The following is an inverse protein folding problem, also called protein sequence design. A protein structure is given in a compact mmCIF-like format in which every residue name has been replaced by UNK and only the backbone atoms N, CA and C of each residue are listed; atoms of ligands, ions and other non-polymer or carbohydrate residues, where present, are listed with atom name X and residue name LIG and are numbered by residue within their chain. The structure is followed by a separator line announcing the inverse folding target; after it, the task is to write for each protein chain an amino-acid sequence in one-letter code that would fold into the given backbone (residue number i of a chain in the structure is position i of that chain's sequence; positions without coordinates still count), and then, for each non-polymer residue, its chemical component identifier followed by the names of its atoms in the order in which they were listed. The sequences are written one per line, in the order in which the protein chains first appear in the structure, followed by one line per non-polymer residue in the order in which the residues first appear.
data_IF_100352926710
#
_entry.id   IF_100352926710
#
_cell.length_a   1.000
_cell.length_b   1.000
_cell.length_c   1.000
_cell.angle_alpha   90.00
_cell.angle_beta   90.00
_cell.angle_gamma   90.00
#
_symmetry.space_group_name_H-M   'P 1'
#
loop_
_entity.id
_entity.type
_entity.pdbx_description
1 polymer ?
#
# COMPACT_ATOMS: atom_id res chain seq x y z
N UNK A 1 -31.89 -69.22 -19.33
CA UNK A 1 -30.34 -69.69 -19.12
C UNK A 1 -29.21 -68.68 -20.35
N UNK A 2 -29.44 -67.76 -20.44
CA UNK A 2 -29.15 -66.70 -21.22
C UNK A 2 -28.79 -65.29 -20.68
N UNK A 3 -28.05 -64.85 -19.63
CA UNK A 3 -28.56 -63.63 -18.48
C UNK A 3 -26.66 -63.58 -18.04
N UNK A 4 -25.50 -64.23 -18.26
CA UNK A 4 -24.49 -64.34 -17.40
C UNK A 4 -23.12 -63.80 -18.42
N UNK A 5 -23.61 -63.79 -20.19
CA UNK A 5 -22.21 -63.52 -20.65
C UNK A 5 -22.38 -61.95 -20.73
N UNK A 6 -23.18 -61.17 -20.62
CA UNK A 6 -23.67 -59.32 -21.11
C UNK A 6 -22.19 -58.67 -19.99
N UNK A 7 -22.58 -58.72 -18.71
CA UNK A 7 -21.80 -57.88 -17.60
C UNK A 7 -20.09 -58.09 -17.71
N UNK A 8 -19.85 -59.18 -18.18
CA UNK A 8 -18.40 -59.08 -18.18
C UNK A 8 -17.42 -58.98 -19.30
N UNK A 9 -17.99 -58.50 -20.40
CA UNK A 9 -17.77 -57.67 -21.65
C UNK A 9 -17.62 -56.00 -21.29
N UNK A 10 -18.24 -55.49 -20.66
CA UNK A 10 -18.53 -54.35 -20.28
C UNK A 10 -17.92 -53.62 -19.31
N UNK A 11 -17.73 -54.60 -18.73
CA UNK A 11 -16.67 -53.95 -17.24
C UNK A 11 -15.16 -54.13 -17.42
N UNK A 12 -14.69 -54.68 -18.80
CA UNK A 12 -13.03 -54.66 -19.18
C UNK A 12 -12.88 -53.74 -19.98
N UNK A 13 -14.07 -52.96 -20.96
CA UNK A 13 -13.81 -51.62 -21.70
C UNK A 13 -13.76 -50.12 -20.47
N UNK A 14 -14.66 -50.52 -19.52
CA UNK A 14 -14.61 -49.46 -18.67
C UNK A 14 -13.35 -49.22 -17.97
N UNK A 15 -12.91 -50.12 -17.54
CA UNK A 15 -11.18 -50.19 -17.21
C UNK A 15 -10.27 -49.57 -18.32
N UNK A 16 -10.23 -49.73 -19.27
CA UNK A 16 -9.23 -49.43 -20.39
C UNK A 16 -9.41 -47.92 -20.77
N UNK A 17 -10.65 -47.34 -20.18
CA UNK A 17 -10.99 -45.75 -20.74
C UNK A 17 -9.98 -45.42 -19.35
N UNK A 18 -10.61 -45.56 -18.37
CA UNK A 18 -10.10 -44.42 -16.99
C UNK A 18 -8.86 -44.25 -16.84
N UNK A 19 -7.43 -45.01 -17.55
CA UNK A 19 -6.06 -44.96 -17.88
C UNK A 19 -5.29 -43.98 -18.43
N UNK A 20 -5.69 -43.28 -19.32
CA UNK A 20 -5.38 -42.12 -20.50
C UNK A 20 -5.77 -40.54 -19.81
N UNK A 21 -6.18 -40.40 -18.53
CA UNK A 21 -6.90 -38.95 -18.17
C UNK A 21 -5.60 -38.76 -17.37
N UNK A 22 -4.46 -39.22 -17.02
CA UNK A 22 -3.33 -38.73 -16.36
C UNK A 22 -1.83 -38.65 -17.18
N UNK A 23 -1.91 -37.38 -17.45
CA UNK A 23 -0.76 -36.66 -18.06
C UNK A 23 -0.54 -35.25 -19.12
N UNK A 24 -1.24 -34.46 -18.74
CA UNK A 24 -1.03 -33.31 -19.16
C UNK A 24 -1.18 -32.29 -17.91
N UNK A 25 -0.67 -32.01 -16.94
CA UNK A 25 -0.19 -31.00 -15.97
C UNK A 25 0.61 -30.12 -16.72
N UNK A 26 0.48 -29.05 -17.48
CA UNK A 26 1.05 -28.15 -18.63
C UNK A 26 1.26 -27.58 -16.92
N UNK A 27 2.71 -27.62 -16.60
CA UNK A 27 3.21 -26.90 -15.70
C UNK A 27 3.14 -24.90 -16.39
N UNK A 28 1.92 -24.63 -16.37
CA UNK A 28 1.88 -23.07 -16.09
C UNK A 28 2.50 -22.63 -15.02
N UNK A 29 3.63 -21.54 -15.54
CA UNK A 29 4.34 -20.48 -15.17
C UNK A 29 2.84 -19.81 -13.49
N UNK A 30 2.82 -20.15 -12.89
CA UNK A 30 2.12 -19.02 -12.67
C UNK A 30 2.65 -18.08 -11.49
N UNK A 31 2.72 -17.14 -12.31
CA UNK A 31 3.05 -15.80 -11.64
C UNK A 31 2.67 -15.62 -10.16
N UNK A 32 3.46 -16.21 -8.81
CA UNK A 32 3.15 -16.04 -7.99
C UNK A 32 2.65 -14.79 -7.31
N UNK A 33 1.39 -14.09 -8.14
CA UNK A 33 0.75 -13.36 -7.26
C UNK A 33 -0.16 -13.51 -6.74
N UNK A 34 -0.38 -13.67 -5.44
CA UNK A 34 -1.45 -14.26 -4.54
C UNK A 34 -2.78 -13.13 -5.33
N UNK A 35 -3.38 -13.41 -4.50
CA UNK A 35 -4.90 -13.11 -5.17
C UNK A 35 -5.73 -11.66 -5.39
N UNK A 36 -5.43 -11.38 -6.56
CA UNK A 36 -5.15 -9.72 -6.68
C UNK A 36 -7.07 -9.78 -7.26
N UNK A 37 -7.48 -8.77 -6.37
CA UNK A 37 -9.02 -8.35 -6.39
C UNK A 37 -9.02 -7.40 -6.81
N UNK A 38 -10.00 -7.52 -8.47
CA UNK A 38 -10.31 -6.06 -9.08
C UNK A 38 -11.20 -5.79 -8.70
N UNK A 39 -11.19 -4.16 -8.33
CA UNK A 39 -11.91 -3.25 -7.86
C UNK A 39 -13.22 -2.87 -9.09
N UNK A 40 -13.97 -3.23 -9.01
CA UNK A 40 -15.11 -2.09 -10.44
C UNK A 40 -15.11 -0.55 -10.45
N UNK A 41 -14.82 -0.24 -9.44
CA UNK A 41 -14.83 1.15 -9.64
C UNK A 41 -13.67 1.55 -8.67
N UNK A 42 -12.92 2.81 -8.81
CA UNK A 42 -12.15 3.45 -7.77
C UNK A 42 -12.16 3.80 -6.49
N UNK A 43 -12.04 2.74 -5.92
CA UNK A 43 -12.08 3.31 -4.61
C UNK A 43 -10.99 4.28 -4.55
N UNK A 44 -11.53 5.66 -4.04
CA UNK A 44 -10.32 6.52 -3.88
C UNK A 44 -9.78 5.84 -2.54
N UNK A 45 -8.94 5.55 -2.53
CA UNK A 45 -8.31 5.67 -1.06
C UNK A 45 -8.68 6.72 -0.17
N UNK A 46 -9.71 6.23 1.07
CA UNK A 46 -10.09 7.58 1.62
C UNK A 46 -9.43 8.63 1.48
N UNK A 47 -9.48 9.72 1.21
CA UNK A 47 -8.29 11.06 1.35
C UNK A 47 -7.91 11.88 3.06
N UNK A 48 -8.69 10.82 4.01
CA UNK A 48 -8.45 10.52 5.47
C UNK A 48 -7.23 9.86 5.08
N UNK A 49 -6.29 9.09 4.91
CA UNK A 49 -5.57 7.39 5.46
C UNK A 49 -4.74 8.45 4.03
N UNK A 50 -4.16 9.30 3.56
CA UNK A 50 -3.61 10.05 3.03
C UNK A 50 -2.73 11.04 3.45
N UNK A 51 -3.54 11.29 4.50
CA UNK A 51 -3.41 12.77 5.58
C UNK A 51 -3.27 12.12 6.81
N UNK A 52 -2.73 11.06 6.85
CA UNK A 52 -2.69 10.84 8.66
C UNK A 52 -0.88 10.15 8.57
N UNK A 53 -0.51 10.64 9.70
CA UNK A 53 1.17 10.49 10.14
C UNK A 53 1.20 8.72 10.38
N UNK A 54 2.33 8.59 9.43
CA UNK A 54 2.53 7.03 9.80
C UNK A 54 3.99 7.14 10.34
N UNK A 55 4.15 5.89 11.11
CA UNK A 55 5.57 5.21 11.46
C UNK A 55 6.66 5.40 10.44
N UNK A 56 7.62 6.35 10.71
CA UNK A 56 8.73 6.25 9.90
C UNK A 56 8.40 7.74 8.50
N UNK A 57 7.23 8.76 9.15
CA UNK A 57 7.14 10.54 9.08
C UNK A 57 8.11 11.04 9.81
N UNK A 58 8.63 12.39 9.29
CA UNK A 58 9.02 13.30 10.01
C UNK A 58 8.34 14.55 10.12
N UNK A 59 7.62 14.71 11.23
CA UNK A 59 6.78 15.48 11.58
C UNK A 59 7.86 17.09 12.33
N UNK A 60 7.52 18.22 12.14
CA UNK A 60 8.21 19.12 12.53
C UNK A 60 7.37 19.78 13.32
N UNK A 61 7.79 20.23 14.38
CA UNK A 61 6.71 20.61 15.61
C UNK A 61 7.48 22.40 15.99
N UNK A 62 6.75 23.17 15.66
CA UNK A 62 6.99 24.58 16.47
C UNK A 62 6.33 25.22 17.44
N UNK A 63 6.98 25.36 18.33
CA UNK A 63 6.56 25.82 19.67
C UNK A 63 6.04 27.26 19.56
N UNK A 64 5.65 28.17 19.97
CA UNK A 64 5.55 29.79 19.63
C UNK A 64 6.16 29.95 21.32
N UNK A 65 7.12 30.91 20.73
CA UNK A 65 8.49 31.33 21.90
C UNK A 65 9.08 30.26 22.58
N UNK A 66 9.24 29.26 22.43
CA UNK A 66 10.18 28.30 22.69
C UNK A 66 10.88 27.33 21.78
N UNK A 67 11.80 27.77 21.81
CA UNK A 67 12.93 27.21 20.25
C UNK A 67 13.48 26.25 21.10
N UNK A 68 13.58 25.74 21.87
CA UNK A 68 14.15 24.89 22.66
C UNK A 68 12.68 23.36 22.66
N UNK A 69 11.94 23.24 22.69
CA UNK A 69 11.00 22.55 21.72
C UNK A 69 10.63 22.36 20.58
N UNK A 70 10.69 23.61 19.75
CA UNK A 70 10.77 23.42 18.63
C UNK A 70 11.36 22.31 17.62
N UNK A 71 11.66 21.80 16.67
CA UNK A 71 12.26 20.54 16.19
C UNK A 71 11.54 19.48 15.43
N UNK A 72 12.26 18.55 14.42
CA UNK A 72 11.75 17.77 13.84
C UNK A 72 11.87 16.29 14.56
N UNK A 73 11.11 15.71 14.73
CA UNK A 73 10.80 14.44 15.25
C UNK A 73 10.15 13.38 14.27
N UNK A 74 10.96 11.95 14.45
CA UNK A 74 10.60 10.96 13.56
C UNK A 74 9.56 10.18 14.11
N UNK A 75 8.50 9.78 13.68
CA UNK A 75 7.72 9.03 14.06
C UNK A 75 8.70 7.51 14.16
N UNK A 76 8.66 6.66 15.34
CA UNK A 76 9.16 5.48 15.69
C UNK A 76 8.14 4.43 14.68
N UNK A 77 8.82 3.25 15.15
CA UNK A 77 7.87 1.99 14.29
C UNK A 77 6.74 1.86 15.31
N UNK A 78 6.76 2.17 16.92
CA UNK A 78 5.53 1.95 17.37
C UNK A 78 4.36 3.28 17.51
N UNK A 79 4.84 3.69 16.04
CA UNK A 79 3.97 5.12 16.03
C UNK A 79 3.72 6.21 16.67
N UNK A 80 4.98 6.17 17.87
CA UNK A 80 5.55 7.62 18.83
C UNK A 80 6.42 8.26 18.45
N UNK A 81 6.80 9.57 18.87
CA UNK A 81 7.43 10.67 18.83
C UNK A 81 7.82 11.10 20.09
N UNK A 82 9.21 11.46 20.43
CA UNK A 82 10.06 11.54 21.95
C UNK A 82 9.73 12.99 21.75
N UNK A 83 9.42 13.98 22.76
CA UNK A 83 9.69 15.17 22.59
C UNK A 83 10.06 15.46 24.10
N UNK A 84 10.80 16.61 24.09
CA UNK A 84 11.27 17.30 25.66
C UNK A 84 9.79 17.38 26.48
N UNK A 85 9.81 17.45 28.00
CA UNK A 85 9.19 17.65 29.07
C UNK A 85 7.99 16.60 28.55
N UNK A 86 7.26 16.39 27.45
CA UNK A 86 6.00 15.62 27.59
C UNK A 86 6.68 13.87 26.83
N UNK A 87 7.17 13.50 27.01
CA UNK A 87 8.35 12.15 26.64
C UNK A 87 7.53 11.68 25.58
N UNK A 88 7.12 10.27 25.61
CA UNK A 88 6.69 9.51 24.21
C UNK A 88 5.11 10.09 24.08
N UNK A 89 4.97 10.52 22.68
CA UNK A 89 3.46 10.90 22.28
C UNK A 89 3.29 9.57 21.07
N UNK A 90 1.99 9.01 21.00
CA UNK A 90 1.42 8.70 19.83
C UNK A 90 1.20 9.72 19.19
N UNK A 91 1.92 9.36 17.50
CA UNK A 91 1.48 10.27 16.18
C UNK A 91 0.82 9.14 15.52
N UNK A 92 0.98 8.26 15.53
CA UNK A 92 0.53 7.31 13.75
C UNK A 92 -1.03 6.85 14.34
N UNK A 93 -1.88 7.16 12.90
CA UNK A 93 -3.04 7.68 12.85
C UNK A 93 -3.87 9.01 13.23
N UNK A 94 -3.17 9.88 13.44
CA UNK A 94 -3.46 11.20 13.87
C UNK A 94 -3.42 12.12 12.44
N UNK A 95 -3.98 13.41 12.60
CA UNK A 95 -3.68 13.81 11.12
C UNK A 95 -3.00 15.13 11.71
N UNK A 96 -2.71 15.99 11.11
CA UNK A 96 -1.87 17.27 12.13
C UNK A 96 -2.26 17.97 12.97
N UNK A 97 -3.53 18.47 12.88
CA UNK A 97 -4.32 19.19 13.24
C UNK A 97 -4.71 18.14 14.58
N UNK A 98 -5.03 16.87 14.67
CA UNK A 98 -5.10 16.08 15.88
C UNK A 98 -3.98 15.69 16.74
N UNK A 99 -2.83 15.79 16.06
CA UNK A 99 -1.56 16.00 16.51
C UNK A 99 -0.92 17.39 17.83
N UNK A 100 -1.59 18.44 16.89
CA UNK A 100 -1.01 19.91 17.45
C UNK A 100 -1.68 20.04 18.75
N UNK A 101 -3.17 19.29 18.43
CA UNK A 101 -4.02 19.69 19.58
C UNK A 101 -3.80 18.46 21.18
N UNK A 102 -3.12 17.82 20.88
CA UNK A 102 -2.64 16.37 21.72
C UNK A 102 -1.52 17.24 22.02
N UNK A 103 -0.63 17.19 21.33
CA UNK A 103 0.81 18.31 22.22
C UNK A 103 0.33 18.78 22.56
N UNK A 104 -0.38 20.38 22.59
CA UNK A 104 -1.25 21.66 23.20
C UNK A 104 -1.61 21.05 24.61
N UNK A 105 -2.54 19.64 24.38
CA UNK A 105 -3.26 19.33 25.65
C UNK A 105 -1.90 18.79 26.76
N UNK A 106 -1.06 18.03 26.01
CA UNK A 106 -0.18 17.81 27.08
C UNK A 106 1.24 18.71 27.51
N UNK A 107 1.18 19.87 26.69
CA UNK A 107 2.23 20.79 27.81
C UNK A 107 1.04 21.85 28.10
N UNK A 108 0.26 21.74 28.43
CA UNK A 108 -0.79 22.40 29.13
C UNK A 108 -1.32 21.59 30.20
N UNK A 109 -1.31 20.09 30.08
CA UNK A 109 -2.11 19.59 31.52
C UNK A 109 -0.65 18.94 32.36
N UNK A 110 0.23 18.84 31.60
CA UNK A 110 1.54 18.93 32.35
C UNK A 110 2.16 19.84 32.97
N UNK A 111 1.74 21.31 33.14
CA UNK A 111 2.02 22.47 33.61
C UNK A 111 3.25 22.83 33.24
N UNK A 112 3.51 22.42 32.48
CA UNK A 112 4.82 22.70 31.24
C UNK A 112 4.73 24.18 31.13
N UNK A 113 3.68 24.60 30.06
CA UNK A 113 3.75 25.98 29.01
C UNK A 113 2.18 26.25 29.60
N UNK A 114 2.08 27.51 29.71
CA UNK A 114 0.89 28.79 29.84
C UNK A 114 0.08 29.01 28.46
N UNK A 115 -0.97 28.29 28.07
CA UNK A 115 -1.22 28.65 26.79
C UNK A 115 -0.59 28.43 25.38
N UNK A 116 0.11 27.25 25.67
CA UNK A 116 0.91 26.49 24.22
C UNK A 116 0.51 27.15 22.75
N UNK A 117 1.02 27.74 22.29
CA UNK A 117 0.75 27.46 20.56
C UNK A 117 1.54 26.72 19.91
N UNK A 118 1.12 25.49 19.30
CA UNK A 118 1.64 24.28 18.21
C UNK A 118 1.28 24.46 17.42
N UNK A 119 2.16 24.31 16.30
CA UNK A 119 1.98 23.78 14.96
C UNK A 119 3.02 22.56 14.44
N UNK A 120 2.01 21.47 13.86
CA UNK A 120 2.77 20.46 13.14
C UNK A 120 2.31 21.03 11.85
N UNK A 121 3.96 20.23 11.05
CA UNK A 121 3.61 20.18 9.43
C UNK A 121 4.43 19.08 9.61
N UNK A 122 4.32 17.73 8.58
CA UNK A 122 4.87 17.05 8.00
C UNK A 122 5.64 17.05 6.89
N UNK A 123 7.10 17.03 7.62
CA UNK A 123 8.66 17.45 6.43
C UNK A 123 8.48 16.22 5.53
N UNK A 124 8.46 14.81 6.11
CA UNK A 124 8.51 13.88 5.16
C UNK A 124 7.91 12.71 5.29
N UNK A 125 7.44 12.09 4.63
CA UNK A 125 6.65 10.94 4.24
C UNK A 125 7.61 10.04 3.75
N UNK A 126 6.68 8.30 4.00
CA UNK A 126 7.41 7.51 3.62
C UNK A 126 7.73 7.67 1.53
N UNK A 127 8.61 6.83 1.29
CA UNK A 127 8.58 6.82 -0.32
C UNK A 127 7.46 5.83 -0.58
N UNK A 128 7.01 6.00 -1.90
CA UNK A 128 6.57 4.83 -2.74
C UNK A 128 7.60 4.39 -3.40
N UNK A 129 7.05 3.15 -3.73
CA UNK A 129 7.87 2.25 -4.74
C UNK A 129 7.49 1.48 -6.08
N UNK A 130 8.11 1.32 -7.22
CA UNK A 130 7.45 1.73 -8.06
C UNK A 130 8.40 0.73 -8.80
N UNK A 131 7.67 -0.43 -9.40
CA UNK A 131 8.74 -1.73 -9.85
C UNK A 131 7.75 -2.35 -11.23
N UNK A 132 8.21 -3.32 -11.95
CA UNK A 132 7.53 -4.18 -13.34
C UNK A 132 7.98 -2.94 -14.37
N UNK A 133 7.20 -3.17 -15.59
CA UNK A 133 7.22 -2.43 -16.74
C UNK A 133 7.28 -0.61 -16.65
N UNK A 134 8.28 -0.11 -15.62
CA UNK A 134 8.71 1.46 -15.95
C UNK A 134 9.87 1.44 -16.52
N UNK A 135 9.99 2.50 -17.17
CA UNK A 135 11.48 2.63 -17.72
C UNK A 135 12.85 2.84 -15.92
N UNK A 136 12.08 3.34 -15.10
CA UNK A 136 13.13 3.12 -14.14
C UNK A 136 12.31 2.79 -12.63
N UNK A 137 12.08 1.59 -12.40
CA UNK A 137 11.90 0.82 -11.21
C UNK A 137 12.48 1.56 -9.99
N UNK A 138 12.05 1.80 -8.64
CA UNK A 138 12.18 2.20 -7.66
C UNK A 138 11.90 3.12 -6.55
N UNK A 139 12.69 3.46 -5.28
CA UNK A 139 11.83 4.12 -4.34
C UNK A 139 11.88 5.85 -4.82
N UNK A 140 10.39 6.81 -5.10
CA UNK A 140 10.29 7.97 -5.25
C UNK A 140 9.63 8.45 -3.64
N UNK A 141 10.25 10.00 -3.66
CA UNK A 141 9.49 10.82 -2.78
C UNK A 141 8.25 11.41 -3.02
N UNK A 142 7.18 10.85 -1.88
CA UNK A 142 5.47 11.09 -1.89
C UNK A 142 5.81 12.22 -1.81
N UNK A 143 4.49 12.86 -2.81
CA UNK A 143 3.82 14.09 -2.47
C UNK A 143 2.49 14.19 -2.18
N UNK A 144 1.75 15.35 -1.22
CA UNK A 144 0.04 15.24 -1.30
C UNK A 144 -0.30 15.49 -2.53
N UNK A 145 -1.47 14.70 -2.85
CA UNK A 145 -2.14 14.56 -3.73
C UNK A 145 -1.28 14.10 -4.95
N UNK A 146 -0.50 12.80 -4.63
CA UNK A 146 0.54 12.04 -5.74
C UNK A 146 -0.90 10.86 -6.34
N UNK A 147 -1.25 11.09 -7.54
CA UNK A 147 -1.48 9.73 -8.38
C UNK A 147 -0.84 8.72 -8.90
N UNK A 148 -1.86 8.06 -9.46
CA UNK A 148 -0.95 6.91 -10.11
C UNK A 148 -0.04 6.87 -12.03
N UNK A 149 -0.87 7.95 -12.28
CA UNK A 149 0.17 8.95 -13.64
C UNK A 149 1.13 9.85 -13.03
N UNK A 150 1.27 10.22 -12.12
CA UNK A 150 2.30 11.20 -11.82
C UNK A 150 3.23 10.19 -11.32
N UNK A 151 2.89 9.96 -10.55
CA UNK A 151 3.64 8.55 -9.93
C UNK A 151 4.50 7.66 -11.01
N UNK A 152 4.03 7.21 -12.08
CA UNK A 152 4.83 6.43 -13.14
C UNK A 152 5.24 7.97 -13.97
N UNK A 153 4.63 8.99 -14.48
CA UNK A 153 6.20 10.05 -14.50
C UNK A 153 7.12 9.94 -14.06
N UNK A 154 7.23 10.03 -12.99
CA UNK A 154 8.49 10.27 -12.06
C UNK A 154 9.37 9.13 -11.90
N UNK A 155 8.82 7.37 -12.57
CA UNK A 155 9.24 6.30 -12.90
C UNK A 155 9.83 6.55 -14.48
N UNK A 156 9.54 7.83 -15.33
CA UNK A 156 10.34 7.84 -16.78
C UNK A 156 8.77 7.49 -17.45
N UNK A 157 8.05 6.76 -17.11
CA UNK A 157 6.74 6.36 -17.38
C UNK A 157 6.75 4.39 -18.09
N UNK A 158 5.96 4.02 -18.25
CA UNK A 158 5.88 2.77 -18.46
C UNK A 158 6.55 2.42 -20.04
N UNK A 159 7.23 1.21 -19.86
CA UNK A 159 7.95 0.76 -21.08
C UNK A 159 6.79 0.32 -22.06
N UNK A 160 7.20 -0.28 -23.14
CA UNK A 160 6.29 -0.40 -24.16
C UNK A 160 5.78 -2.34 -23.95
N UNK A 161 6.39 -2.70 -23.38
CA UNK A 161 5.66 -4.00 -22.69
C UNK A 161 4.67 -3.66 -21.67
N UNK A 162 4.66 -2.87 -20.92
CA UNK A 162 3.72 -2.60 -19.74
C UNK A 162 1.98 -2.29 -19.95
N UNK A 163 1.41 -2.84 -19.56
CA UNK A 163 0.04 -2.73 -19.14
C UNK A 163 -0.61 -1.43 -19.47
N UNK A 164 -1.73 -1.03 -20.68
CA UNK A 164 -2.10 0.16 -20.61
C UNK A 164 -3.63 0.49 -19.72
N UNK A 165 -3.74 -0.30 -19.21
CA UNK A 165 -5.37 -0.48 -19.00
C UNK A 165 -5.20 -0.25 -17.46
N UNK A 166 -4.23 -1.05 -16.25
CA UNK A 166 -4.27 -1.50 -14.80
C UNK A 166 -2.81 -1.10 -14.31
N UNK A 167 -2.62 -0.99 -13.09
CA UNK A 167 -1.58 -1.08 -12.28
C UNK A 167 -2.11 -2.11 -11.36
N UNK A 168 -1.09 -2.96 -10.45
CA UNK A 168 -1.52 -3.33 -8.92
C UNK A 168 -0.85 -2.09 -7.93
N UNK A 169 -1.40 -2.02 -6.81
CA UNK A 169 -1.01 -1.39 -6.05
C UNK A 169 -1.24 -2.11 -4.52
N UNK A 170 -0.24 -2.32 -4.03
CA UNK A 170 -0.33 -2.94 -2.22
C UNK A 170 -0.15 -2.03 -1.78
N UNK A 171 -1.31 -1.32 -0.85
CA UNK A 171 -1.06 -0.63 0.23
C UNK A 171 -0.34 -0.44 1.79
N UNK A 172 0.22 0.43 1.83
CA UNK A 172 1.48 0.16 3.38
C UNK A 172 1.06 -0.72 4.45
N UNK A 173 1.19 -1.42 4.78
CA UNK A 173 0.38 -2.35 5.55
C UNK A 173 -0.24 -3.70 5.25
N UNK A 174 -0.74 -3.53 4.24
CA UNK A 174 -1.84 -5.05 3.50
C UNK A 174 -0.29 -5.36 2.46
N UNK A 175 -0.98 -6.74 2.48
CA UNK A 175 -0.48 -8.24 2.10
C UNK A 175 -1.07 -8.46 0.51
N UNK A 176 -1.91 -7.70 0.26
CA UNK A 176 -2.64 -8.45 -1.22
C UNK A 176 -2.44 -6.98 -2.13
N UNK A 177 -2.39 -7.42 -3.52
CA UNK A 177 -2.20 -7.10 -4.44
C UNK A 177 -3.90 -6.52 -4.64
N UNK A 178 -3.85 -4.86 -5.21
CA UNK A 178 -4.93 -4.72 -5.41
C UNK A 178 -5.06 -4.12 -7.21
N UNK A 179 -6.00 -4.49 -8.10
CA UNK A 179 -5.80 -3.99 -9.51
C UNK A 179 -6.65 -2.35 -9.41
N UNK A 180 -6.28 -1.58 -10.11
CA UNK A 180 -6.47 -0.33 -9.97
C UNK A 180 -6.18 0.20 -12.11
N UNK A 181 -7.50 0.62 -12.60
CA UNK A 181 -6.89 1.41 -13.80
C UNK A 181 -6.59 2.43 -13.70
N UNK A 182 -5.64 2.49 -14.73
CA UNK A 182 -4.69 3.31 -14.71
C UNK A 182 -4.84 4.80 -15.55
N UNK A 183 -5.47 5.10 -14.24
CA UNK A 183 -6.32 7.12 -14.02
C UNK A 183 -5.73 7.61 -13.24
N UNK A 184 -5.85 9.41 -13.72
CA UNK A 184 -5.56 10.35 -12.31
C UNK A 184 -6.73 9.91 -11.46
N UNK A 185 -7.68 9.57 -11.49
CA UNK A 185 -8.39 9.27 -10.67
C UNK A 185 -7.97 8.30 -9.02
N UNK A 186 -6.83 7.42 -9.64
CA UNK A 186 -6.50 6.58 -8.34
C UNK A 186 -4.95 7.80 -8.13
N UNK A 187 -5.51 7.60 -6.48
CA UNK A 187 -4.65 8.11 -5.67
C UNK A 187 -3.29 7.50 -5.00
N UNK A 188 -2.70 7.92 -4.43
CA UNK A 188 -1.26 6.87 -4.16
C UNK A 188 -1.32 7.43 -2.60
N UNK A 189 -1.02 6.63 -1.79
CA UNK A 189 -1.02 6.97 -0.56
C UNK A 189 0.77 6.62 -0.27
N UNK A 190 1.36 7.39 1.22
CA UNK A 190 2.97 6.81 1.72
C UNK A 190 2.98 5.20 1.85
N UNK A 191 4.12 5.15 1.79
CA UNK A 191 4.43 3.83 1.86
C UNK A 191 3.99 2.58 0.85
N UNK A 192 3.21 3.37 -0.09
CA UNK A 192 2.26 2.23 -1.45
C UNK A 192 3.38 1.63 -2.21
N UNK A 193 3.21 0.20 -2.74
CA UNK A 193 4.06 -0.19 -3.55
C UNK A 193 3.18 -0.60 -5.03
N UNK A 194 3.41 0.32 -5.80
CA UNK A 194 2.73 0.41 -7.15
C UNK A 194 3.70 -0.58 -8.38
N UNK A 195 2.78 -1.51 -8.49
CA UNK A 195 3.33 -2.62 -9.87
C UNK A 195 2.94 -2.20 -11.01
N UNK A 196 3.18 -1.88 -12.35
CA UNK A 196 3.38 -2.18 -13.79
C UNK A 196 3.40 -3.63 -14.51
N UNK A 197 2.02 -3.77 -14.23
CA UNK A 197 1.73 -5.52 -14.99
C UNK A 197 2.41 -5.75 -16.56
N UNK A 198 3.37 -6.31 -17.26
CA UNK A 198 3.12 -6.79 -18.43
C UNK A 198 1.98 -6.93 -18.74
N UNK A 199 1.71 -6.32 -20.56
CA UNK A 199 0.95 -6.82 -21.10
C UNK A 199 0.83 -8.35 -21.69
N UNK A 200 -0.45 -9.29 -21.31
CA UNK A 200 -1.08 -10.19 -22.07
C UNK A 200 -1.41 -9.58 -23.36
N UNK A 201 -0.89 -10.41 -24.59
CA UNK A 201 -1.73 -10.13 -25.93
C UNK A 201 -2.37 -11.12 -26.47
#
# INVERSE_FOLDING_TARGET
MLDKYGERVMNRWFRLVATIAIGLQTAGCWDDYGPVARIPEPILPAANVANRIQAGNVVKVSVYGEDGLTGSYTVDPSGNIRMPLVGGLRAEGFTKDELEREITRRYASGNFLQDPKVIVDVVSFQPIYILGETLRPGAYPYSSGLNVLTALTLAGGPTYRASRSSVLIQHAGETNWQEYPLTAAVTIAPGDLIRVPERYF
#
